data_IF_263736038091
#
_entry.id   IF_263736038091
#
_cell.length_a   1.000
_cell.length_b   1.000
_cell.length_c   1.000
_cell.angle_alpha   90.00
_cell.angle_beta   90.00
_cell.angle_gamma   90.00
#
_symmetry.space_group_name_H-M   'P 1'
#
loop_
_entity.id
_entity.type
_entity.pdbx_description
1 polymer ?
#
# COMPACT_ATOMS: atom_id res chain seq x y z
N UNK A 1 -43.74 -12.05 -30.09
CA UNK A 1 -42.44 -10.83 -29.63
C UNK A 1 -41.34 -11.43 -30.21
N UNK A 2 -40.37 -10.86 -30.99
CA UNK A 2 -39.25 -11.54 -31.12
C UNK A 2 -37.97 -11.73 -30.49
N UNK A 3 -37.66 -12.60 -29.83
CA UNK A 3 -36.59 -13.35 -28.69
C UNK A 3 -35.11 -13.12 -29.36
N UNK A 4 -34.32 -11.98 -29.21
CA UNK A 4 -32.92 -12.67 -29.64
C UNK A 4 -32.12 -12.95 -28.67
N UNK A 5 -31.35 -14.22 -29.06
CA UNK A 5 -30.36 -14.73 -28.52
C UNK A 5 -29.59 -13.72 -27.26
N UNK A 6 -28.72 -14.10 -26.44
CA UNK A 6 -27.94 -13.26 -25.64
C UNK A 6 -26.84 -12.60 -27.15
N UNK A 7 -26.43 -13.36 -27.97
CA UNK A 7 -25.12 -13.11 -28.32
C UNK A 7 -25.38 -12.60 -30.21
N UNK A 8 -26.64 -12.53 -30.60
CA UNK A 8 -27.31 -11.93 -31.33
C UNK A 8 -27.27 -10.29 -31.22
N UNK A 9 -28.12 -10.17 -29.66
CA UNK A 9 -28.07 -8.71 -29.13
C UNK A 9 -26.56 -8.33 -29.19
N UNK A 10 -25.52 -8.83 -28.35
CA UNK A 10 -24.50 -8.69 -28.68
C UNK A 10 -23.74 -8.07 -29.90
N UNK A 11 -24.33 -8.80 -30.84
CA UNK A 11 -23.72 -8.14 -32.13
C UNK A 11 -24.68 -7.52 -32.71
N UNK A 12 -25.48 -6.89 -32.37
CA UNK A 12 -26.39 -5.70 -33.24
C UNK A 12 -26.18 -4.89 -32.29
N UNK A 13 -26.24 -4.53 -31.02
CA UNK A 13 -25.31 -3.75 -30.19
C UNK A 13 -23.97 -3.80 -30.51
N UNK A 14 -23.19 -3.11 -31.42
CA UNK A 14 -21.69 -2.64 -31.78
C UNK A 14 -21.12 -3.06 -30.66
N UNK A 15 -20.73 -4.37 -29.50
CA UNK A 15 -20.13 -4.31 -28.55
C UNK A 15 -18.75 -3.34 -28.23
N UNK A 16 -19.15 -2.46 -27.68
CA UNK A 16 -18.45 -1.56 -27.14
C UNK A 16 -17.26 -1.85 -26.60
N UNK A 17 -16.16 -2.51 -27.06
CA UNK A 17 -14.81 -2.80 -26.77
C UNK A 17 -14.60 -1.92 -25.32
N UNK A 18 -14.76 -2.62 -24.11
CA UNK A 18 -14.10 -1.33 -22.96
C UNK A 18 -12.95 -1.08 -23.72
N UNK A 19 -13.36 0.22 -22.93
CA UNK A 19 -12.33 1.01 -23.25
C UNK A 19 -11.07 1.18 -22.84
N UNK A 20 -9.79 0.47 -22.91
CA UNK A 20 -9.02 -0.42 -22.02
C UNK A 20 -8.42 0.66 -21.46
N UNK A 21 -8.18 1.01 -19.90
CA UNK A 21 -7.84 2.34 -19.50
C UNK A 21 -6.42 2.50 -19.71
N UNK A 22 -6.01 3.76 -19.86
CA UNK A 22 -4.71 3.85 -20.57
C UNK A 22 -3.56 3.63 -19.44
N UNK A 23 -2.73 2.94 -19.62
CA UNK A 23 -1.53 2.99 -19.13
C UNK A 23 -0.76 4.41 -18.86
N UNK A 24 -1.23 5.02 -17.78
CA UNK A 24 -0.44 6.05 -17.41
C UNK A 24 0.78 5.98 -17.34
N UNK A 25 2.27 6.26 -17.83
CA UNK A 25 3.33 6.43 -17.40
C UNK A 25 3.24 6.73 -16.31
N UNK A 26 3.94 5.61 -14.78
CA UNK A 26 4.15 5.83 -14.14
C UNK A 26 5.61 6.73 -14.13
N UNK A 27 6.12 7.89 -13.86
CA UNK A 27 6.98 8.83 -13.56
C UNK A 27 7.03 8.19 -12.01
N UNK A 28 8.82 7.71 -11.87
CA UNK A 28 9.21 7.46 -10.63
C UNK A 28 9.18 8.82 -10.08
N UNK A 29 8.54 9.51 -9.66
CA UNK A 29 9.15 10.39 -8.59
C UNK A 29 10.46 10.31 -7.46
N UNK A 30 10.52 11.39 -7.21
CA UNK A 30 11.49 11.01 -6.16
C UNK A 30 10.82 11.17 -4.76
N UNK A 31 11.03 10.27 -3.89
CA UNK A 31 10.30 9.77 -2.76
C UNK A 31 10.40 10.77 -1.84
N UNK A 32 9.08 11.54 -1.89
CA UNK A 32 9.28 12.71 -0.77
C UNK A 32 8.70 11.91 0.69
N UNK A 33 9.48 11.93 1.46
CA UNK A 33 9.11 11.43 2.74
C UNK A 33 8.05 12.05 3.12
N UNK A 34 7.09 11.11 3.89
CA UNK A 34 5.69 11.76 4.78
C UNK A 34 6.25 13.04 5.90
N UNK A 35 5.18 13.60 5.65
CA UNK A 35 5.01 14.69 6.74
C UNK A 35 5.43 14.09 8.07
N UNK A 36 4.47 13.19 7.80
CA UNK A 36 4.36 12.30 9.63
C UNK A 36 5.86 11.59 9.80
N UNK A 37 6.72 10.67 8.68
CA UNK A 37 7.64 10.49 9.20
C UNK A 37 8.93 11.02 8.84
N UNK A 38 8.82 12.18 8.39
CA UNK A 38 9.55 13.39 8.83
C UNK A 38 9.49 14.15 10.26
N UNK A 39 8.51 14.47 10.66
CA UNK A 39 7.87 14.60 11.97
C UNK A 39 8.76 13.76 12.94
N UNK A 40 8.19 12.37 12.65
CA UNK A 40 8.83 11.46 13.56
C UNK A 40 10.16 11.49 13.51
N UNK A 41 10.62 11.48 12.62
CA UNK A 41 12.03 10.88 12.28
C UNK A 41 13.10 12.27 12.95
N UNK A 42 12.35 13.75 13.18
CA UNK A 42 13.38 14.80 14.10
C UNK A 42 13.18 14.40 15.06
N UNK A 43 12.12 13.88 15.74
CA UNK A 43 11.56 13.67 16.89
C UNK A 43 12.59 12.68 17.71
N UNK A 44 12.07 11.59 17.18
CA UNK A 44 13.73 10.49 17.66
C UNK A 44 15.15 10.98 17.90
N UNK A 45 15.64 12.05 16.95
CA UNK A 45 16.58 12.58 16.61
C UNK A 45 17.15 13.08 17.72
N UNK A 46 15.88 14.25 18.07
CA UNK A 46 16.14 15.00 19.47
C UNK A 46 16.26 14.25 20.56
N UNK A 47 15.49 13.23 20.79
CA UNK A 47 15.43 12.19 21.88
C UNK A 47 16.58 11.26 21.99
N UNK A 48 17.55 11.96 20.38
CA UNK A 48 19.41 10.87 20.52
C UNK A 48 18.28 9.05 20.79
N UNK A 49 17.62 9.16 20.39
CA UNK A 49 17.24 7.23 20.04
C UNK A 49 17.66 7.08 18.57
N UNK A 50 18.51 6.34 18.32
CA UNK A 50 19.10 5.78 17.37
C UNK A 50 17.83 5.05 16.34
N UNK A 51 17.86 5.00 15.30
CA UNK A 51 16.91 4.12 14.23
C UNK A 51 17.49 4.43 12.50
N UNK A 52 16.62 3.19 12.33
CA UNK A 52 17.02 2.65 11.30
C UNK A 52 15.71 2.90 10.31
N UNK A 53 15.82 3.33 8.81
CA UNK A 53 14.37 3.84 8.08
C UNK A 53 14.39 2.50 7.11
N UNK A 54 13.30 1.97 6.67
CA UNK A 54 12.74 1.31 5.68
C UNK A 54 13.47 -0.50 6.56
N UNK A 55 13.85 -0.85 7.82
CA UNK A 55 14.43 -1.73 7.73
C UNK A 55 13.75 -2.55 7.50
N UNK A 56 14.20 -3.88 6.84
CA UNK A 56 13.62 -5.31 6.26
C UNK A 56 13.71 -6.50 7.52
N UNK A 57 12.84 -6.80 7.93
CA UNK A 57 13.09 -7.44 8.76
C UNK A 57 12.65 -9.11 8.75
N UNK A 58 11.65 -8.88 7.36
CA UNK A 58 11.03 -10.58 6.76
C UNK A 58 12.00 -10.97 6.04
N UNK A 59 12.94 -12.28 6.27
CA UNK A 59 13.91 -12.11 4.76
C UNK A 59 13.28 -13.08 3.69
N UNK A 60 12.12 -13.60 3.81
CA UNK A 60 11.37 -14.10 2.18
C UNK A 60 10.67 -13.40 1.98
N UNK A 61 9.21 -12.41 2.60
CA UNK A 61 8.75 -11.70 2.26
C UNK A 61 9.16 -10.05 1.81
N UNK A 62 10.30 -10.00 2.14
CA UNK A 62 10.86 -8.79 2.19
C UNK A 62 10.58 -7.21 2.82
N UNK A 63 9.44 -7.47 3.86
CA UNK A 63 8.63 -6.74 4.25
C UNK A 63 9.52 -5.69 5.32
N UNK A 64 9.26 -4.53 5.07
CA UNK A 64 9.75 -3.30 5.72
C UNK A 64 9.27 -2.41 6.62
N UNK A 65 9.54 -2.48 7.95
CA UNK A 65 8.92 -0.96 9.02
C UNK A 65 9.53 0.15 8.47
N UNK A 66 8.58 1.31 8.59
CA UNK A 66 9.34 2.48 8.48
C UNK A 66 10.04 3.43 9.32
N UNK A 67 10.60 2.02 10.61
CA UNK A 67 11.23 2.93 11.27
C UNK A 67 11.86 1.53 12.37
N UNK A 68 12.98 1.22 12.05
CA UNK A 68 13.59 0.44 13.50
C UNK A 68 14.05 0.75 15.09
N UNK A 69 13.88 0.89 15.76
CA UNK A 69 14.84 1.33 16.87
C UNK A 69 15.99 0.67 16.82
N UNK A 70 17.23 0.79 16.88
CA UNK A 70 18.53 -0.12 17.06
C UNK A 70 18.39 -0.25 18.19
N UNK A 71 19.20 -1.53 18.48
CA UNK A 71 19.06 -2.21 19.84
C UNK A 71 18.14 -2.15 20.63
N UNK A 72 16.82 -1.91 19.88
CA UNK A 72 15.79 -2.53 20.85
C UNK A 72 14.69 -3.09 19.74
N UNK A 73 14.30 -4.17 20.46
CA UNK A 73 13.12 -5.01 19.94
C UNK A 73 11.48 -4.21 19.54
N UNK A 74 11.88 -2.71 18.71
CA UNK A 74 10.57 -2.21 18.61
C UNK A 74 10.88 -1.92 17.04
N UNK A 75 10.06 -2.10 15.89
CA UNK A 75 9.46 -1.30 15.16
C UNK A 75 8.18 -0.51 15.26
N UNK A 76 8.29 0.87 14.37
CA UNK A 76 7.21 1.89 14.17
C UNK A 76 6.90 1.96 12.64
N UNK A 77 5.39 1.83 12.22
CA UNK A 77 4.79 1.67 10.93
C UNK A 77 3.91 3.18 11.04
N UNK A 78 4.48 3.84 10.08
CA UNK A 78 3.41 5.28 10.41
C UNK A 78 2.25 4.97 9.32
N UNK A 79 1.36 4.47 9.62
CA UNK A 79 -0.49 4.07 9.40
C UNK A 79 -1.05 5.52 8.63
N UNK A 80 -1.52 5.38 7.94
CA UNK A 80 -3.22 6.86 7.31
C UNK A 80 -3.96 6.22 6.82
N UNK A 81 -4.29 7.35 6.12
CA UNK A 81 -5.57 7.10 5.05
C UNK A 81 -6.88 6.07 5.71
N UNK A 82 -7.35 5.83 7.02
CA UNK A 82 -8.26 4.82 7.24
C UNK A 82 -9.57 5.08 7.30
N UNK A 83 -10.02 6.12 6.79
CA UNK A 83 -10.96 7.15 6.40
C UNK A 83 -11.50 7.31 4.89
N UNK A 84 -10.02 6.59 3.69
CA UNK A 84 -10.06 7.19 2.42
C UNK A 84 -10.79 5.92 1.98
N UNK A 85 -11.48 5.26 2.27
CA UNK A 85 -11.81 3.68 1.66
C UNK A 85 -10.93 2.68 0.87
N UNK A 86 -9.76 3.34 0.96
CA UNK A 86 -8.61 2.87 0.16
C UNK A 86 -8.08 1.28 0.32
N UNK A 87 -6.36 0.97 0.36
CA UNK A 87 -6.08 -1.03 0.21
C UNK A 87 -6.17 -0.97 2.17
N UNK A 88 -6.01 -0.20 2.81
CA UNK A 88 -5.45 -0.04 4.42
C UNK A 88 -6.82 -0.87 5.22
N UNK A 89 -8.49 -0.12 4.59
CA UNK A 89 -9.49 0.00 5.25
C UNK A 89 -10.31 -0.80 4.49
N UNK A 90 -9.87 -1.70 3.43
CA UNK A 90 -10.57 -3.05 2.79
C UNK A 90 -9.97 -4.36 3.56
N UNK A 91 -11.28 -5.00 3.91
CA UNK A 91 -10.62 -6.43 4.75
C UNK A 91 -9.23 -6.89 4.46
N UNK A 92 -9.28 -7.36 2.86
CA UNK A 92 -8.26 -7.90 2.15
C UNK A 92 -6.83 -7.02 2.52
N UNK A 93 -6.44 -6.04 2.42
CA UNK A 93 -5.65 -5.62 2.81
C UNK A 93 -5.22 -4.96 4.24
N UNK A 94 -6.20 -4.98 5.10
CA UNK A 94 -6.53 -5.01 6.50
C UNK A 94 -5.52 -6.43 6.94
N UNK A 95 -6.27 -7.80 6.53
CA UNK A 95 -5.61 -8.85 6.83
C UNK A 95 -4.57 -8.87 6.26
N UNK A 96 -3.92 -8.26 5.45
CA UNK A 96 -2.51 -8.28 4.80
C UNK A 96 -1.30 -7.27 5.77
N UNK A 97 -1.99 -6.60 6.47
CA UNK A 97 -1.31 -5.94 6.80
C UNK A 97 -1.24 -6.37 8.44
N UNK A 98 -2.47 -6.90 8.89
CA UNK A 98 -1.99 -7.95 10.27
C UNK A 98 -0.83 -9.37 9.81
N UNK A 99 -0.71 -10.31 8.72
CA UNK A 99 0.41 -11.05 8.59
C UNK A 99 1.45 -10.40 8.96
N UNK A 100 1.66 -9.18 8.26
CA UNK A 100 3.02 -8.34 8.43
C UNK A 100 2.87 -7.81 9.44
N UNK A 101 2.34 -7.65 10.36
CA UNK A 101 2.64 -7.38 11.79
C UNK A 101 3.32 -8.51 12.47
N UNK A 102 2.27 -9.55 12.22
CA UNK A 102 2.41 -10.77 13.16
C UNK A 102 3.75 -11.84 12.77
N UNK A 103 4.39 -11.28 11.46
CA UNK A 103 5.75 -11.89 11.42
C UNK A 103 7.54 -11.10 11.57
N UNK A 104 6.91 -10.20 12.67
CA UNK A 104 8.09 -8.98 13.37
C UNK A 104 8.46 -9.68 14.76
N UNK A 105 9.57 -10.04 14.61
CA UNK A 105 10.01 -11.50 15.80
C UNK A 105 11.38 -11.14 16.37
#
# INVERSE_FOLDING_TARGET
MTSYSIAEYKKMVKATRPKGRSKRPKVKGEKVPNEFEAKLARELKTLKIEFEQEFEFHPKRKWRADFHLVGKKILVEVEGAIWSGGRHTRGKGYIGDMEKYNAAT
#
